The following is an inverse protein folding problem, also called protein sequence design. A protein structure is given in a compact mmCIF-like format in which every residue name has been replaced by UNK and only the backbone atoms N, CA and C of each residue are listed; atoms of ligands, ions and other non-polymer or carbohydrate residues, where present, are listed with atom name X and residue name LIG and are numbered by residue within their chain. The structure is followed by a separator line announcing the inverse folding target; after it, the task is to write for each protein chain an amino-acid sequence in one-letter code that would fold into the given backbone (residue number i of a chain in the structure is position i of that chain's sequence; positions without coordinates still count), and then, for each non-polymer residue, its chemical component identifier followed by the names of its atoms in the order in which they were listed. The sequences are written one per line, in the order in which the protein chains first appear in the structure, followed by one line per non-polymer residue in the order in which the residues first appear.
data_IF_409184112662
#
_entry.id   IF_409184112662
#
_cell.length_a   1.000
_cell.length_b   1.000
_cell.length_c   1.000
_cell.angle_alpha   90.00
_cell.angle_beta   90.00
_cell.angle_gamma   90.00
#
_symmetry.space_group_name_H-M   'P 1'
#
loop_
_entity.id
_entity.type
_entity.pdbx_description
1 polymer ?
#
# COMPACT_ATOMS: atom_id res chain seq x y z
N UNK A 1 7.13 -4.42 18.59
CA UNK A 1 6.76 -5.75 19.27
C UNK A 1 7.49 -6.56 20.07
N UNK A 2 6.49 -6.85 20.56
CA UNK A 2 7.70 -7.76 22.19
C UNK A 2 7.01 -9.44 21.65
N UNK A 3 8.47 -10.23 21.91
CA UNK A 3 8.00 -11.57 21.86
C UNK A 3 7.84 -12.25 23.04
N UNK A 4 6.88 -13.01 23.24
CA UNK A 4 7.25 -14.21 24.08
C UNK A 4 6.51 -15.38 24.06
N UNK A 5 7.62 -16.58 24.30
CA UNK A 5 6.90 -18.07 23.94
C UNK A 5 6.48 -18.40 22.75
N UNK A 6 7.33 -17.27 21.70
CA UNK A 6 6.78 -17.19 19.85
C UNK A 6 5.73 -16.66 19.75
N UNK A 7 5.65 -16.14 20.55
CA UNK A 7 3.94 -15.21 20.08
C UNK A 7 4.38 -13.92 20.05
N UNK A 8 3.75 -13.24 19.28
CA UNK A 8 3.83 -11.67 19.15
C UNK A 8 3.03 -10.92 19.95
N UNK A 9 3.55 -9.86 20.94
CA UNK A 9 2.54 -8.88 21.72
C UNK A 9 2.79 -7.76 21.15
N UNK A 10 1.74 -6.87 21.47
CA UNK A 10 1.60 -5.70 21.49
C UNK A 10 0.06 -4.99 21.82
N UNK A 11 0.15 -3.73 22.31
CA UNK A 11 -0.32 -2.98 23.03
C UNK A 11 -2.12 -2.52 22.01
N UNK A 12 -2.85 -2.59 23.00
CA UNK A 12 -4.36 -2.44 22.16
C UNK A 12 -5.10 -1.46 21.58
N UNK A 13 -4.37 -0.02 21.63
CA UNK A 13 -4.19 0.45 20.91
C UNK A 13 -3.43 0.54 19.19
N UNK A 14 -2.24 -0.52 19.84
CA UNK A 14 -1.40 -0.36 18.41
C UNK A 14 -1.97 -1.68 17.75
N UNK A 15 -2.96 -2.75 18.08
CA UNK A 15 -3.58 -3.79 17.13
C UNK A 15 -4.38 -2.93 16.76
N UNK A 16 -5.34 -2.13 17.37
CA UNK A 16 -6.18 -1.25 16.45
C UNK A 16 -6.09 -0.72 15.51
N UNK A 17 -4.91 -0.06 15.96
CA UNK A 17 -4.27 0.99 14.94
C UNK A 17 -3.48 0.94 13.71
N UNK A 18 -3.08 -0.67 13.69
CA UNK A 18 -2.17 -0.90 12.47
C UNK A 18 -0.46 -0.98 12.91
N UNK A 19 -0.16 -0.25 14.46
CA UNK A 19 1.07 0.08 14.74
C UNK A 19 1.88 -1.05 15.27
N UNK A 20 1.21 -2.15 15.46
CA UNK A 20 1.54 -3.33 16.07
C UNK A 20 3.40 -3.19 15.80
N UNK A 21 3.78 -3.39 14.41
CA UNK A 21 4.96 -4.12 14.26
C UNK A 21 5.92 -3.32 15.02
N UNK A 22 5.77 -1.66 15.32
CA UNK A 22 6.65 -0.92 16.23
C UNK A 22 6.40 -0.80 17.59
N UNK A 23 5.36 -1.32 18.45
CA UNK A 23 4.79 -1.40 19.79
C UNK A 23 6.30 -1.19 20.60
N UNK A 24 6.07 -0.39 21.47
CA UNK A 24 7.61 -0.35 22.96
C UNK A 24 6.76 0.15 23.76
N UNK A 25 5.33 -0.01 24.54
CA UNK A 25 4.89 0.67 25.03
C UNK A 25 4.50 -0.51 25.87
N UNK A 26 5.51 -0.44 27.02
CA UNK A 26 5.46 -1.48 28.55
C UNK A 26 4.24 -1.08 29.51
N UNK A 27 4.19 0.04 29.66
CA UNK A 27 2.96 0.74 30.66
C UNK A 27 1.62 0.43 30.21
N UNK A 28 1.28 -0.29 28.95
CA UNK A 28 0.05 -0.75 28.25
C UNK A 28 -0.36 -2.21 28.66
N UNK A 29 -1.73 -2.94 28.77
CA UNK A 29 -1.91 -4.52 28.68
C UNK A 29 -1.07 -4.60 27.04
N UNK A 30 -0.70 -5.64 27.47
CA UNK A 30 -0.07 -6.26 26.31
C UNK A 30 -1.20 -7.57 25.69
N UNK A 31 -1.67 -7.85 24.51
CA UNK A 31 -2.48 -8.77 23.79
C UNK A 31 -1.54 -9.11 23.13
N UNK A 32 -1.84 -10.56 22.56
CA UNK A 32 -1.42 -11.74 21.58
C UNK A 32 -1.69 -11.23 20.46
N UNK A 33 -1.00 -10.92 19.01
CA UNK A 33 -1.26 -10.31 18.19
C UNK A 33 -1.67 -11.99 17.27
N UNK A 34 -2.94 -12.47 17.17
CA UNK A 34 -3.34 -13.04 15.88
C UNK A 34 -2.77 -12.99 14.47
N UNK A 35 -2.57 -13.63 13.79
CA UNK A 35 -2.30 -13.88 12.23
C UNK A 35 -3.57 -12.59 11.54
N UNK A 36 -3.21 -11.68 10.87
CA UNK A 36 -4.28 -11.20 10.66
C UNK A 36 -4.26 -11.32 9.11
N UNK A 37 -5.14 -11.39 8.59
CA UNK A 37 -5.28 -11.79 6.70
C UNK A 37 -6.62 -11.95 6.63
N UNK A 38 -6.67 -11.18 5.36
CA UNK A 38 -7.85 -10.97 4.57
C UNK A 38 -8.18 -12.41 4.01
N UNK A 39 -9.13 -13.23 4.42
CA UNK A 39 -9.46 -14.61 3.33
C UNK A 39 -9.06 -13.93 1.85
N UNK A 40 -8.74 -14.99 0.81
CA UNK A 40 -8.18 -14.73 -0.08
C UNK A 40 -9.40 -14.98 -0.79
N UNK A 41 -9.50 -13.44 -1.68
CA UNK A 41 -10.90 -13.35 -2.10
C UNK A 41 -10.72 -13.64 -4.08
N UNK A 42 -9.92 -14.27 -4.13
CA UNK A 42 -10.03 -14.37 -5.53
C UNK A 42 -9.21 -16.35 -5.53
N UNK A 43 -9.83 -17.34 -6.33
CA UNK A 43 -9.77 -18.43 -6.24
C UNK A 43 -7.74 -18.73 -7.00
N UNK A 44 -7.46 -20.03 -6.56
CA UNK A 44 -5.80 -20.05 -7.07
C UNK A 44 -5.23 -20.20 -8.63
N UNK A 45 -6.81 -20.54 -9.15
CA UNK A 45 -6.82 -20.43 -10.73
C UNK A 45 -6.27 -19.07 -11.35
N UNK A 46 -7.18 -18.39 -10.84
CA UNK A 46 -6.85 -17.00 -11.33
C UNK A 46 -5.86 -15.87 -10.47
N UNK A 47 -5.60 -16.41 -9.68
CA UNK A 47 -4.00 -16.17 -8.66
C UNK A 47 -2.86 -16.31 -9.72
N UNK A 48 -3.05 -17.90 -10.20
CA UNK A 48 -1.81 -17.94 -10.81
C UNK A 48 -2.04 -17.81 -12.42
N UNK A 49 -3.40 -17.49 -13.36
CA UNK A 49 -3.08 -16.61 -14.56
C UNK A 49 -2.59 -15.46 -14.45
N UNK A 50 -2.75 -14.62 -12.78
CA UNK A 50 -2.32 -13.37 -12.85
C UNK A 50 -0.69 -13.49 -12.84
N UNK A 51 -0.32 -14.67 -12.48
CA UNK A 51 1.09 -14.51 -12.40
C UNK A 51 2.05 -15.19 -13.68
N UNK A 52 1.16 -16.30 -14.05
CA UNK A 52 2.14 -16.58 -15.81
C UNK A 52 1.73 -15.92 -16.59
N UNK A 53 0.34 -15.92 -17.08
CA UNK A 53 -0.20 -14.71 -17.91
C UNK A 53 -0.38 -13.05 -17.64
N UNK A 54 0.02 -13.08 -16.63
CA UNK A 54 -0.66 -11.12 -15.89
C UNK A 54 -1.80 -10.55 -16.53
N UNK A 55 -2.62 -11.75 -16.31
CA UNK A 55 -4.12 -11.21 -16.53
C UNK A 55 -4.89 -10.33 -15.19
N UNK A 56 -4.87 -9.36 -15.23
CA UNK A 56 -5.39 -8.79 -13.90
C UNK A 56 -7.06 -8.44 -14.46
N UNK A 57 -7.21 -9.25 -13.97
CA UNK A 57 -9.37 -9.41 -13.66
C UNK A 57 -10.45 -9.65 -12.45
N UNK A 58 -11.41 -9.42 -12.30
CA UNK A 58 -11.82 -9.27 -10.89
C UNK A 58 -12.33 -11.35 -11.26
N UNK A 59 -12.16 -12.01 -10.55
CA UNK A 59 -12.69 -13.30 -10.27
C UNK A 59 -14.07 -13.16 -10.11
N UNK A 60 -14.48 -13.91 -11.23
CA UNK A 60 -16.27 -14.32 -11.51
C UNK A 60 -16.07 -15.66 -11.31
N UNK A 61 -15.20 -16.77 -10.46
CA UNK A 61 -15.53 -17.73 -10.23
C UNK A 61 -16.32 -18.37 -9.44
N UNK A 62 -17.89 -18.62 -9.79
CA UNK A 62 -18.81 -19.13 -8.98
C UNK A 62 -18.90 -20.36 -8.68
N UNK A 63 -18.06 -21.00 -8.03
CA UNK A 63 -17.75 -22.53 -7.49
C UNK A 63 -18.61 -22.98 -8.44
N UNK A 64 -18.17 -23.30 -9.52
CA UNK A 64 -18.09 -24.29 -10.22
C UNK A 64 -17.04 -24.94 -10.81
N UNK A 65 -16.26 -25.42 -10.27
CA UNK A 65 -15.25 -26.29 -10.87
C UNK A 65 -14.35 -26.88 -9.36
N UNK A 66 -14.99 -28.17 -9.76
CA UNK A 66 -14.25 -29.04 -8.57
C UNK A 66 -13.14 -29.47 -9.64
N UNK A 67 -11.75 -29.27 -9.67
CA UNK A 67 -10.52 -29.87 -10.00
C UNK A 67 -9.82 -31.24 -9.30
N UNK A 68 -10.73 -31.95 -9.88
CA UNK A 68 -10.43 -33.64 -9.13
C UNK A 68 -10.67 -34.43 -10.24
N UNK A 69 -10.06 -34.61 -11.28
CA UNK A 69 -9.44 -35.79 -11.61
C UNK A 69 -8.48 -35.08 -12.82
N UNK A 70 -7.46 -36.18 -13.09
CA UNK A 70 -6.39 -36.14 -13.96
C UNK A 70 -6.51 -36.10 -15.40
N UNK A 71 -6.20 -35.56 -16.42
CA UNK A 71 -6.35 -35.98 -17.89
C UNK A 71 -7.10 -34.53 -18.53
N UNK A 72 -6.06 -34.27 -19.15
CA UNK A 72 -6.40 -33.35 -20.79
C UNK A 72 -6.35 -32.08 -21.09
N UNK A 73 -5.18 -31.49 -21.83
CA UNK A 73 -5.27 -30.39 -22.47
C UNK A 73 -6.75 -29.94 -23.13
N UNK A 74 -7.42 -29.47 -23.20
CA UNK A 74 -8.35 -28.17 -24.13
C UNK A 74 -7.97 -26.96 -23.63
N UNK A 75 -7.60 -26.12 -25.01
CA UNK A 75 -7.97 -24.52 -24.61
C UNK A 75 -9.30 -24.55 -25.00
N UNK A 76 -10.08 -23.68 -24.31
CA UNK A 76 -11.03 -22.64 -24.46
C UNK A 76 -11.17 -21.50 -23.69
N UNK A 77 -11.15 -20.66 -23.86
CA UNK A 77 -11.23 -19.79 -25.00
C UNK A 77 -12.35 -18.79 -24.85
N UNK A 78 -12.49 -17.56 -23.66
CA UNK A 78 -13.31 -16.39 -23.95
C UNK A 78 -12.21 -15.57 -23.70
N UNK A 79 -12.44 -14.76 -25.57
CA UNK A 79 -12.27 -13.43 -25.23
C UNK A 79 -13.41 -12.40 -24.27
N UNK A 80 -13.83 -11.61 -24.13
CA UNK A 80 -14.53 -11.04 -23.92
C UNK A 80 -13.80 -9.58 -23.21
N UNK A 81 -13.39 -8.25 -24.14
CA UNK A 81 -13.92 -6.86 -24.24
C UNK A 81 -12.77 -6.19 -23.67
N UNK A 82 -12.01 -5.27 -24.76
CA UNK A 82 -10.73 -4.20 -24.15
C UNK A 82 -12.02 -3.33 -23.24
N UNK A 83 -11.15 -3.37 -22.34
CA UNK A 83 -11.54 -1.84 -21.21
C UNK A 83 -10.57 -1.08 -21.40
N UNK A 84 -11.80 0.05 -22.31
CA UNK A 84 -11.01 1.18 -22.62
C UNK A 84 -10.69 2.00 -21.55
N UNK A 85 -9.02 1.95 -21.68
CA UNK A 85 -8.23 3.75 -21.19
C UNK A 85 -9.21 4.47 -20.86
N UNK A 86 -10.16 4.69 -19.81
CA UNK A 86 -10.68 6.12 -19.73
C UNK A 86 -9.53 6.44 -18.15
N UNK A 87 -8.85 7.21 -19.55
CA UNK A 87 -8.28 8.36 -18.66
C UNK A 87 -8.55 8.91 -17.99
N UNK A 88 -8.16 8.41 -16.46
CA UNK A 88 -8.59 9.17 -15.10
C UNK A 88 -7.55 10.51 -15.06
N UNK A 89 -8.53 11.53 -15.22
CA UNK A 89 -7.71 12.53 -15.38
C UNK A 89 -8.04 13.34 -13.94
N UNK A 90 -7.57 12.12 -13.04
CA UNK A 90 -7.66 13.02 -11.64
C UNK A 90 -6.72 13.38 -11.77
N UNK A 91 -6.77 14.64 -11.91
CA UNK A 91 -5.75 16.25 -10.58
C UNK A 91 -4.68 15.20 -10.17
N UNK A 92 -3.69 16.05 -10.82
CA UNK A 92 -2.30 15.97 -9.78
C UNK A 92 -2.97 16.69 -8.38
N UNK A 93 -3.27 15.58 -7.26
CA UNK A 93 -2.90 15.95 -5.75
C UNK A 93 -1.81 15.71 -5.91
N UNK A 94 -0.60 16.72 -5.90
CA UNK A 94 0.36 16.95 -4.93
C UNK A 94 1.25 15.75 -4.33
N UNK A 95 2.19 15.51 -5.71
CA UNK A 95 3.48 14.23 -4.84
C UNK A 95 4.47 15.30 -5.76
N UNK A 96 5.36 16.55 -5.14
CA UNK A 96 5.91 17.50 -5.53
C UNK A 96 7.28 16.98 -5.05
N UNK A 97 8.07 16.00 -5.64
CA UNK A 97 9.31 15.82 -5.11
C UNK A 97 10.07 14.74 -6.48
N UNK A 98 10.16 15.78 -7.45
CA UNK A 98 10.95 15.18 -8.67
C UNK A 98 11.30 16.26 -9.25
N UNK A 99 12.69 17.48 -9.00
CA UNK A 99 12.82 18.80 -9.26
C UNK A 99 13.83 18.18 -10.67
N UNK A 100 13.15 18.46 -11.98
CA UNK A 100 14.32 17.96 -13.01
C UNK A 100 15.27 19.77 -13.02
N UNK A 101 16.70 19.45 -14.02
CA UNK A 101 17.76 19.87 -13.77
C UNK A 101 17.69 21.12 -14.75
N UNK A 102 18.19 22.22 -14.83
CA UNK A 102 19.04 23.45 -15.46
C UNK A 102 18.00 24.39 -16.16
N UNK A 103 18.04 25.77 -15.58
CA UNK A 103 18.39 26.64 -16.84
C UNK A 103 18.74 28.09 -15.80
N UNK A 104 19.77 28.68 -15.87
CA UNK A 104 20.12 29.72 -16.15
C UNK A 104 18.79 31.16 -15.61
N UNK A 105 18.83 31.69 -14.36
CA UNK A 105 18.58 33.46 -14.78
C UNK A 105 19.41 34.35 -13.91
N UNK A 106 20.04 35.22 -13.91
CA UNK A 106 20.85 36.16 -12.73
C UNK A 106 19.96 37.38 -12.47
N UNK A 107 19.88 37.59 -11.03
CA UNK A 107 19.76 38.53 -10.59
C UNK A 107 20.02 38.33 -9.16
N UNK A 108 21.08 38.70 -8.35
CA UNK A 108 21.34 40.08 -8.30
C UNK A 108 20.46 41.20 -7.42
N UNK A 109 20.81 41.37 -6.44
CA UNK A 109 20.44 42.68 -5.48
C UNK A 109 19.00 42.44 -4.63
N UNK A 110 18.56 42.75 -3.68
CA UNK A 110 18.76 43.64 -2.13
C UNK A 110 18.98 42.93 -1.03
N UNK A 111 19.61 43.44 -0.69
CA UNK A 111 19.57 43.00 0.86
C UNK A 111 18.30 43.64 1.99
N UNK A 112 17.38 43.53 2.26
CA UNK A 112 16.82 43.65 3.58
C UNK A 112 17.33 43.59 4.79
N UNK A 113 17.61 44.23 5.50
CA UNK A 113 18.34 45.36 6.97
C UNK A 113 17.15 44.18 7.80
N UNK A 114 17.60 43.04 8.52
CA UNK A 114 16.70 42.45 9.73
C UNK A 114 16.98 43.66 10.67
N UNK A 115 15.90 43.72 11.41
CA UNK A 115 15.60 44.62 12.24
C UNK A 115 15.32 44.20 13.44
N UNK A 116 16.46 43.97 14.63
CA UNK A 116 16.28 43.80 15.90
C UNK A 116 15.79 44.81 16.44
N UNK A 117 14.41 43.91 17.11
CA UNK A 117 13.67 44.15 17.92
C UNK A 117 13.33 43.19 19.37
N UNK A 118 14.25 43.12 20.25
CA UNK A 118 13.33 42.09 21.47
C UNK A 118 15.03 42.72 22.79
N UNK A 119 15.00 43.10 23.95
CA UNK A 119 14.08 43.44 24.52
C UNK A 119 14.14 44.10 25.52
N UNK A 120 13.26 45.04 26.63
CA UNK A 120 13.53 45.79 27.82
C UNK A 120 14.24 45.02 28.96
N UNK A 121 14.82 45.10 29.53
CA UNK A 121 15.32 44.64 31.02
C UNK A 121 15.86 45.80 31.83
N UNK A 122 14.94 46.21 32.87
CA UNK A 122 16.05 47.15 34.06
C UNK A 122 16.94 47.80 33.85
#
# INVERSE_FOLDING_TARGET
MVYVNDKKFACESCIKGHRSSGCQHADRPLFEVKKKGRPVSQCDKCRELRKTKRMHGKCTCSSSSVPGTLLEAKAAGSADGPMSKSKCTSLRSSCLTARPVRALHQVLEVQPTYVLHRGSRQ
#
